data_IF_952114181086
#
_entry.id   IF_952114181086
#
_cell.length_a   1.000
_cell.length_b   1.000
_cell.length_c   1.000
_cell.angle_alpha   90.00
_cell.angle_beta   90.00
_cell.angle_gamma   90.00
#
_symmetry.space_group_name_H-M   'P 1'
#
loop_
_entity.id
_entity.type
_entity.pdbx_description
1 polymer ?
#
# COMPACT_ATOMS: atom_id res chain seq x y z
N UNK A 1 15.35 -13.35 7.75
CA UNK A 1 14.24 -12.25 8.36
C UNK A 1 13.56 -13.42 9.49
N UNK A 2 13.39 -12.30 10.41
CA UNK A 2 12.75 -13.24 11.75
C UNK A 2 11.28 -12.51 12.05
N UNK A 3 10.28 -13.70 12.00
CA UNK A 3 8.22 -12.98 12.36
C UNK A 3 8.69 -12.25 13.49
N UNK A 4 8.34 -10.72 13.71
CA UNK A 4 8.18 -10.08 14.79
C UNK A 4 6.69 -9.99 15.14
N UNK A 5 5.69 -10.18 13.94
CA UNK A 5 4.51 -10.46 14.16
C UNK A 5 3.15 -10.81 13.11
N UNK A 6 2.20 -11.86 13.20
CA UNK A 6 1.65 -11.91 12.41
C UNK A 6 0.11 -10.89 12.43
N UNK A 7 0.29 -10.45 10.68
CA UNK A 7 -1.18 -9.90 11.10
C UNK A 7 -1.97 -10.55 10.52
N UNK A 8 -2.12 -11.27 9.35
CA UNK A 8 -2.95 -12.44 9.00
C UNK A 8 -2.46 -13.36 7.92
N UNK A 9 -3.56 -14.47 7.23
CA UNK A 9 -3.03 -15.26 6.99
C UNK A 9 -1.81 -15.27 5.67
N UNK A 10 -1.99 -14.42 5.37
CA UNK A 10 -1.19 -13.57 4.16
C UNK A 10 0.08 -12.29 4.31
N UNK A 11 -0.07 -11.88 5.91
CA UNK A 11 0.82 -10.64 5.93
C UNK A 11 1.35 -10.99 7.23
N UNK A 12 2.93 -10.77 7.38
CA UNK A 12 3.43 -10.63 8.62
C UNK A 12 4.68 -9.81 8.81
N UNK A 13 4.71 -9.16 10.14
CA UNK A 13 5.98 -8.45 10.41
C UNK A 13 7.01 -8.97 10.44
N UNK A 14 8.28 -8.89 10.08
CA UNK A 14 9.63 -9.05 10.22
C UNK A 14 10.71 -8.56 10.86
N UNK A 15 11.63 -8.54 11.28
CA UNK A 15 12.66 -7.85 11.38
C UNK A 15 13.48 -8.62 10.11
N UNK A 16 14.24 -7.93 9.69
CA UNK A 16 15.81 -8.05 8.20
C UNK A 16 17.03 -8.04 9.09
N UNK A 17 17.74 -8.72 8.33
CA UNK A 17 19.19 -8.42 9.06
C UNK A 17 20.00 -7.72 9.34
N UNK A 18 19.85 -6.56 9.04
CA UNK A 18 19.93 -5.02 9.22
C UNK A 18 19.04 -4.36 10.94
N UNK A 19 18.10 -5.12 11.26
CA UNK A 19 17.26 -5.00 12.24
C UNK A 19 16.29 -4.36 12.02
N UNK A 20 15.84 -3.87 10.87
CA UNK A 20 15.06 -3.57 10.42
C UNK A 20 13.51 -3.87 10.26
N UNK A 21 12.24 -3.09 10.50
CA UNK A 21 10.99 -4.05 10.76
C UNK A 21 10.59 -3.60 9.25
N UNK A 22 10.39 -5.22 8.35
CA UNK A 22 9.70 -4.92 7.38
C UNK A 22 8.30 -5.61 7.44
N UNK A 23 7.11 -5.40 6.05
CA UNK A 23 6.10 -6.00 6.09
C UNK A 23 6.15 -6.67 4.79
N UNK A 24 6.08 -7.77 5.33
CA UNK A 24 5.81 -9.10 3.88
C UNK A 24 4.46 -9.55 3.57
N UNK A 25 4.15 -9.87 2.61
CA UNK A 25 3.04 -10.34 1.87
C UNK A 25 3.36 -11.87 1.41
N UNK A 26 2.74 -13.07 1.33
CA UNK A 26 2.65 -13.88 0.65
C UNK A 26 1.42 -15.02 0.87
N UNK A 27 1.20 -15.56 -0.30
CA UNK A 27 -0.05 -16.78 0.15
C UNK A 27 -0.22 -17.20 1.09
N UNK A 28 -0.78 -17.38 2.09
CA UNK A 28 -0.40 -18.57 3.33
C UNK A 28 0.82 -18.68 4.07
N UNK A 29 1.78 -16.93 4.20
CA UNK A 29 2.20 -16.98 4.59
C UNK A 29 2.82 -16.81 6.20
N UNK A 30 1.22 -16.36 7.20
CA UNK A 30 1.24 -16.35 8.35
C UNK A 30 0.22 -17.50 9.06
N UNK A 31 -0.14 -18.36 7.59
CA UNK A 31 -0.88 -19.50 8.08
C UNK A 31 -0.30 -20.50 8.70
N UNK A 32 -0.45 -20.83 9.58
CA UNK A 32 0.56 -22.13 10.96
C UNK A 32 2.05 -21.29 10.70
N UNK A 33 2.73 -20.21 10.83
CA UNK A 33 3.50 -19.04 11.02
C UNK A 33 3.66 -18.66 12.29
N UNK A 34 5.02 -18.79 13.41
CA UNK A 34 5.02 -18.56 14.74
C UNK A 34 5.79 -17.27 15.00
N UNK A 35 5.67 -16.49 15.86
CA UNK A 35 6.80 -15.40 16.37
C UNK A 35 7.80 -16.10 16.45
N UNK A 36 8.94 -15.30 16.45
CA UNK A 36 10.39 -15.10 16.47
C UNK A 36 10.83 -16.61 15.05
N UNK A 37 9.82 -17.28 14.62
CA UNK A 37 10.26 -17.99 13.30
C UNK A 37 11.00 -17.57 12.00
N UNK A 38 11.77 -18.18 11.64
CA UNK A 38 12.33 -17.57 10.11
C UNK A 38 11.53 -17.32 9.12
N UNK A 39 11.16 -16.52 8.44
CA UNK A 39 10.30 -15.94 7.31
C UNK A 39 10.44 -17.20 6.03
N UNK A 40 9.15 -17.84 5.64
CA UNK A 40 9.53 -18.83 4.54
C UNK A 40 9.89 -17.89 3.37
N UNK A 41 11.12 -17.90 2.55
CA UNK A 41 11.33 -17.45 1.54
C UNK A 41 10.50 -17.68 0.38
N UNK A 42 10.40 -19.12 0.31
CA UNK A 42 9.60 -19.41 -1.10
C UNK A 42 7.98 -19.11 -1.16
N UNK A 43 7.45 -18.33 -0.34
CA UNK A 43 6.05 -17.99 -0.01
C UNK A 43 6.10 -16.35 0.06
N UNK A 44 7.14 -15.56 -0.07
CA UNK A 44 7.15 -14.71 -0.14
C UNK A 44 7.14 -13.95 -1.37
N UNK A 45 5.69 -13.08 -1.57
CA UNK A 45 5.51 -12.09 -2.78
C UNK A 45 5.62 -10.62 -3.24
N UNK A 46 5.40 -10.32 -2.17
CA UNK A 46 6.81 -8.96 -1.46
C UNK A 46 6.71 -8.53 -0.35
N UNK A 47 7.91 -7.79 -0.30
CA UNK A 47 8.13 -7.01 0.94
C UNK A 47 8.52 -5.58 1.10
N UNK A 48 7.20 -5.06 1.70
CA UNK A 48 7.78 -3.67 2.54
C UNK A 48 8.41 -3.10 3.38
N UNK A 49 9.30 -1.98 3.05
CA UNK A 49 10.06 -1.16 3.74
C UNK A 49 9.81 0.48 3.76
N UNK A 50 8.76 0.20 4.79
CA UNK A 50 8.31 1.71 4.95
C UNK A 50 9.40 2.26 6.67
N UNK A 51 10.02 3.41 5.80
CA UNK A 51 11.06 4.24 7.13
C UNK A 51 9.97 4.92 8.04
N UNK A 52 9.21 5.69 7.44
CA UNK A 52 8.04 5.98 8.35
C UNK A 52 7.33 5.46 9.46
N UNK A 53 7.53 5.18 10.51
CA UNK A 53 6.76 4.64 11.74
C UNK A 53 5.42 4.95 11.78
N UNK A 54 4.58 6.31 11.48
CA UNK A 54 3.54 6.30 11.29
C UNK A 54 2.75 5.95 10.08
N UNK A 55 3.24 5.70 8.66
CA UNK A 55 2.82 5.20 7.64
C UNK A 55 2.67 3.82 8.08
N UNK A 56 4.31 2.97 8.52
CA UNK A 56 4.02 1.48 8.75
C UNK A 56 3.12 1.46 9.48
N UNK A 57 2.42 1.74 10.89
CA UNK A 57 1.39 1.63 11.87
C UNK A 57 0.16 1.79 10.58
N UNK A 58 -0.05 2.94 10.21
CA UNK A 58 -0.82 2.44 9.17
C UNK A 58 -1.56 1.57 7.96
N UNK A 59 -0.30 1.51 7.79
CA UNK A 59 -0.45 0.18 6.71
C UNK A 59 -0.41 -1.35 7.42
N UNK A 60 -0.07 -1.45 8.73
CA UNK A 60 -0.38 -2.94 9.64
C UNK A 60 -2.16 -2.34 9.54
N UNK A 61 -2.50 -1.45 9.96
CA UNK A 61 -3.77 -1.17 10.12
C UNK A 61 -4.80 -1.48 8.73
N UNK A 62 -4.19 -0.98 7.40
CA UNK A 62 -5.01 -1.24 6.03
C UNK A 62 -5.26 -2.72 6.06
N UNK A 63 -3.88 -3.30 6.09
CA UNK A 63 -3.52 -4.66 6.06
C UNK A 63 -4.68 -5.79 6.65
N UNK A 64 -5.39 -5.84 7.72
CA UNK A 64 -5.94 -6.34 8.33
C UNK A 64 -7.59 -6.12 7.74
N UNK A 65 -8.13 -4.97 6.69
CA UNK A 65 -9.07 -4.65 6.38
C UNK A 65 -9.20 -4.90 5.03
N UNK A 66 -7.77 -4.75 4.11
CA UNK A 66 -8.01 -5.15 2.47
C UNK A 66 -7.20 -6.31 2.67
N UNK A 67 -7.61 -6.51 1.04
CA UNK A 67 -7.66 -7.98 0.58
C UNK A 67 -6.06 -7.82 0.15
N UNK A 68 -5.88 -8.76 0.24
CA UNK A 68 -4.26 -8.89 -0.27
C UNK A 68 -3.73 -8.53 -1.60
N UNK A 69 -4.28 -9.32 -2.12
CA UNK A 69 -4.40 -9.04 -3.99
C UNK A 69 -4.53 -7.62 -4.09
N UNK A 70 -5.42 -6.54 -3.47
CA UNK A 70 -5.40 -5.33 -3.88
C UNK A 70 -4.37 -4.66 -3.43
N UNK A 71 -3.78 -5.23 -2.34
CA UNK A 71 -2.49 -4.56 -1.96
C UNK A 71 -1.14 -4.63 -2.95
N UNK A 72 -0.98 -5.83 -3.51
CA UNK A 72 -0.28 -6.45 -4.80
C UNK A 72 -0.66 -5.28 -5.74
N UNK A 73 -1.85 -5.11 -5.88
CA UNK A 73 -2.42 -4.20 -7.47
C UNK A 73 -1.91 -2.90 -7.00
N UNK A 74 -1.81 -2.50 -5.80
CA UNK A 74 -1.31 -1.23 -5.32
C UNK A 74 0.01 -1.22 -5.55
N UNK A 75 0.89 -2.23 -4.98
CA UNK A 75 2.46 -2.24 -5.47
C UNK A 75 3.01 -2.45 -6.81
N UNK A 76 1.65 -2.99 -7.87
CA UNK A 76 2.53 -3.22 -9.13
C UNK A 76 2.36 -1.48 -9.71
N UNK A 77 0.88 -0.66 -9.67
CA UNK A 77 0.96 0.93 -10.16
C UNK A 77 1.78 1.35 -9.35
N UNK A 78 1.82 1.42 -8.30
CA UNK A 78 3.44 1.78 -7.62
C UNK A 78 4.83 1.90 -8.42
N UNK A 79 4.69 0.78 -8.62
CA UNK A 79 6.13 0.23 -9.32
C UNK A 79 5.89 0.81 -10.68
N UNK A 80 5.12 0.79 -11.06
CA UNK A 80 4.76 1.56 -12.94
C UNK A 80 4.94 2.89 -12.76
N UNK A 81 4.23 3.47 -11.26
CA UNK A 81 4.88 5.01 -11.54
C UNK A 81 6.21 5.47 -11.14
N UNK A 82 6.80 4.94 -10.39
CA UNK A 82 8.36 5.04 -9.91
C UNK A 82 9.22 4.61 -11.32
N UNK A 83 8.48 4.19 -12.46
CA UNK A 83 9.17 4.02 -13.43
C UNK A 83 9.52 5.74 -14.24
N UNK A 84 8.98 6.67 -13.72
CA UNK A 84 8.79 7.51 -14.36
C UNK A 84 9.89 8.59 -14.11
N UNK A 85 10.43 9.02 -14.85
CA UNK A 85 11.12 10.21 -14.63
C UNK A 85 11.09 11.00 -13.75
N UNK A 86 11.72 11.32 -12.74
CA UNK A 86 11.72 12.39 -11.89
C UNK A 86 10.65 12.79 -11.19
N UNK A 87 9.89 11.14 -10.74
CA UNK A 87 8.98 11.18 -10.07
C UNK A 87 9.43 10.64 -8.70
N UNK A 88 8.94 11.55 -7.51
CA UNK A 88 8.84 11.01 -5.97
C UNK A 88 7.73 10.50 -5.84
N UNK A 89 7.68 9.15 -5.33
CA UNK A 89 6.54 9.00 -5.14
C UNK A 89 6.46 9.16 -2.98
N UNK A 90 5.59 9.44 -2.19
CA UNK A 90 6.19 9.51 -0.59
C UNK A 90 5.87 8.22 -0.50
N UNK A 91 6.03 7.17 0.41
CA UNK A 91 5.43 6.27 1.33
C UNK A 91 4.42 6.06 1.62
N UNK A 92 3.44 6.74 1.70
CA UNK A 92 2.23 7.06 2.28
C UNK A 92 1.15 6.72 1.29
N UNK A 93 1.94 6.98 0.58
CA UNK A 93 0.86 6.16 -1.22
C UNK A 93 0.63 5.06 -1.35
N UNK A 94 0.75 3.94 -0.39
CA UNK A 94 0.66 2.45 -0.34
C UNK A 94 -0.56 2.31 0.56
N UNK A 95 -0.73 3.55 1.36
CA UNK A 95 -1.93 3.84 2.52
C UNK A 95 -2.53 4.01 1.57
N UNK A 96 -2.94 5.07 0.94
CA UNK A 96 -3.70 6.23 0.27
C UNK A 96 -4.40 5.51 -1.16
N UNK A 97 -3.68 4.56 -1.61
CA UNK A 97 -4.07 3.91 -3.07
C UNK A 97 -4.18 2.97 -2.63
N UNK A 98 -4.11 2.24 -2.14
CA UNK A 98 -4.52 0.73 -1.30
C UNK A 98 -6.02 0.97 -0.96
N UNK A 99 -6.33 1.49 -0.03
CA UNK A 99 -7.70 1.83 0.68
C UNK A 99 -8.58 2.55 -0.59
N UNK A 100 -8.39 3.27 -1.24
CA UNK A 100 -9.08 4.29 -2.89
C UNK A 100 -9.40 2.74 -3.76
N UNK A 101 -8.53 2.00 -3.84
CA UNK A 101 -8.59 0.66 -4.66
C UNK A 101 -9.72 -0.01 -4.29
N UNK A 102 -9.49 -0.66 -2.74
CA UNK A 102 -10.26 -1.04 -2.24
C UNK A 102 -12.19 -0.40 -2.41
N UNK A 103 -11.76 0.41 -1.62
CA UNK A 103 -13.50 1.29 -1.52
C UNK A 103 -14.53 1.36 -2.86
N UNK A 104 -13.20 1.87 -4.60
CA UNK A 104 -13.40 1.75 -5.65
C UNK A 104 -14.18 0.40 -5.76
N UNK A 105 -13.54 -0.53 -5.60
CA UNK A 105 -13.71 -1.98 -6.18
C UNK A 105 -15.08 -2.08 -5.52
N UNK A 106 -15.16 -2.24 -4.05
CA UNK A 106 -16.22 -1.94 -2.89
C UNK A 106 -17.43 -1.25 -4.06
N UNK A 107 -17.41 -0.56 -4.09
CA UNK A 107 -18.90 0.41 -4.69
C UNK A 107 -18.94 0.21 -6.03
N UNK A 108 -18.21 -0.56 -6.74
CA UNK A 108 -18.82 -0.73 -8.14
C UNK A 108 -19.19 -2.55 -8.24
N UNK A 109 -18.76 -2.91 -7.34
CA UNK A 109 -19.53 -4.42 -6.95
C UNK A 109 -20.85 -4.49 -6.65
N UNK A 110 -20.86 -3.02 -5.77
CA UNK A 110 -22.20 -2.55 -5.23
C UNK A 110 -23.09 -2.34 -6.44
N UNK A 111 -22.83 -1.93 -7.49
CA UNK A 111 -23.83 -1.15 -8.97
C UNK A 111 -23.66 0.03 -8.93
N UNK A 112 -22.88 1.08 -7.35
CA UNK A 112 -22.76 2.04 -7.03
C UNK A 112 -22.03 3.24 -8.22
N UNK A 113 -22.71 3.90 -9.45
CA UNK A 113 -21.82 4.69 -10.55
C UNK A 113 -20.78 5.71 -9.54
N UNK A 114 -19.68 5.26 -9.81
CA UNK A 114 -18.72 6.02 -9.23
C UNK A 114 -18.43 7.31 -10.31
N UNK A 115 -19.14 8.61 -9.71
CA UNK A 115 -18.75 9.86 -10.24
C UNK A 115 -17.08 10.29 -9.81
N UNK A 116 -16.06 10.29 -10.57
CA UNK A 116 -15.13 10.62 -11.14
C UNK A 116 -14.03 10.26 -9.58
N UNK A 117 -13.29 8.67 -9.29
CA UNK A 117 -12.68 8.67 -8.52
C UNK A 117 -11.65 9.10 -7.78
N UNK A 118 -10.93 9.72 -8.73
CA UNK A 118 -9.92 10.56 -8.54
C UNK A 118 -9.72 11.81 -8.15
N UNK A 119 -11.06 12.40 -7.76
CA UNK A 119 -11.82 13.85 -7.84
C UNK A 119 -10.93 14.41 -6.28
N UNK A 120 -10.83 13.29 -5.46
CA UNK A 120 -10.03 14.21 -4.32
C UNK A 120 -8.60 14.07 -4.35
N UNK A 121 -7.81 13.59 -4.45
CA UNK A 121 -6.70 12.90 -5.40
C UNK A 121 -6.06 13.84 -6.05
N UNK A 122 -6.63 14.65 -7.49
CA UNK A 122 -6.53 15.51 -8.25
C UNK A 122 -6.34 17.06 -7.27
N UNK A 123 -7.41 17.01 -6.35
CA UNK A 123 -7.70 18.10 -5.24
C UNK A 123 -5.80 18.02 -4.54
N UNK A 124 -6.06 16.96 -4.23
CA UNK A 124 -5.17 16.99 -2.98
C UNK A 124 -3.53 17.03 -3.30
N UNK A 125 -3.16 16.26 -4.47
CA UNK A 125 -1.66 16.28 -4.96
C UNK A 125 -1.85 17.18 -6.14
N UNK A 126 -2.48 17.74 -7.12
CA UNK A 126 -2.14 18.77 -7.91
C UNK A 126 -2.08 19.93 -7.56
N UNK A 127 -3.06 20.31 -6.81
CA UNK A 127 -3.06 21.74 -5.89
C UNK A 127 -1.66 22.09 -5.40
N UNK A 128 -0.58 21.55 -5.02
CA UNK A 128 0.22 21.91 -4.40
C UNK A 128 1.63 22.17 -5.81
N UNK A 129 1.51 21.71 -7.05
CA UNK A 129 1.74 21.73 -8.06
C UNK A 129 1.15 22.39 -9.97
N UNK A 130 0.05 22.87 -9.32
CA UNK A 130 -0.43 24.32 -9.73
C UNK A 130 0.40 25.58 -9.68
N UNK A 131 1.37 25.95 -11.05
CA UNK A 131 1.17 27.40 -10.66
C UNK A 131 -0.04 28.17 -10.79
N UNK A 132 -0.27 29.08 -10.31
CA UNK A 132 -1.39 29.88 -10.74
C UNK A 132 -1.78 30.48 -11.62
N UNK A 133 -2.01 29.18 -12.60
CA UNK A 133 -2.67 29.81 -14.16
C UNK A 133 -3.80 29.81 -14.69
N UNK A 134 -4.05 31.11 -14.59
CA UNK A 134 -5.26 30.87 -15.17
C UNK A 134 -7.05 31.17 -14.46
N UNK A 135 -7.03 31.82 -13.85
CA UNK A 135 -8.49 32.59 -13.35
C UNK A 135 -8.53 33.47 -14.67
N UNK A 136 -8.93 33.01 -15.75
CA UNK A 136 -9.18 34.00 -16.66
C UNK A 136 -10.53 33.57 -17.52
N UNK A 137 -11.72 34.23 -17.29
CA UNK A 137 -12.71 34.69 -18.45
C UNK A 137 -13.19 33.65 -18.88
N UNK A 138 -14.56 33.47 -18.58
CA UNK A 138 -15.48 33.47 -19.44
C UNK A 138 -17.10 32.70 -18.84
#
# INVERSE_FOLDING_TARGET
MIIKQILNNNVVSAVDERGQEVIITGRGLGFNASVGETVETDKVEKTFRLHDDTISARFKVLLDEVPVEIVQLTDDIVALARQTPGMKLSEGIYVTLADHLFYAIERSQKGLEIANPLQWEVRHFYQANMPLGDRHSR
#
